data_IF_095152903056
#
_entry.id   IF_095152903056
#
_cell.length_a   1.000
_cell.length_b   1.000
_cell.length_c   1.000
_cell.angle_alpha   90.00
_cell.angle_beta   90.00
_cell.angle_gamma   90.00
#
_symmetry.space_group_name_H-M   'P 1'
#
loop_
_entity.id
_entity.type
_entity.pdbx_description
1 polymer ?
#
# COMPACT_ATOMS: atom_id res chain seq x y z
N UNK A 1 9.48 23.30 2.49
CA UNK A 1 8.97 22.66 1.86
C UNK A 1 7.86 21.51 3.13
N UNK A 2 8.55 21.74 4.18
CA UNK A 2 7.53 21.18 4.96
C UNK A 2 6.23 21.97 5.26
N UNK A 3 6.20 22.84 5.62
CA UNK A 3 5.11 23.98 5.70
C UNK A 3 4.20 23.74 4.33
N UNK A 4 4.75 23.96 3.41
CA UNK A 4 3.43 23.73 1.91
C UNK A 4 2.96 22.56 1.96
N UNK A 5 4.26 21.27 2.25
CA UNK A 5 3.03 19.88 2.09
C UNK A 5 1.79 19.85 3.50
N UNK A 6 1.97 20.54 4.63
CA UNK A 6 1.30 20.58 5.82
C UNK A 6 -0.17 21.43 5.07
N UNK A 7 0.46 22.50 4.76
CA UNK A 7 -1.03 23.76 4.12
C UNK A 7 -1.85 23.25 3.24
N UNK A 8 -1.05 22.78 2.47
CA UNK A 8 -1.42 21.40 1.28
C UNK A 8 -2.64 20.33 1.78
N UNK A 9 -1.92 19.38 2.32
CA UNK A 9 -2.78 18.24 2.93
C UNK A 9 -4.11 18.99 3.76
N UNK A 10 -3.96 19.89 4.26
CA UNK A 10 -4.73 21.20 5.12
C UNK A 10 -6.10 21.42 3.93
N UNK A 11 -6.14 22.13 3.32
CA UNK A 11 -6.76 22.52 2.00
C UNK A 11 -6.81 21.71 1.73
N UNK A 12 -6.10 20.54 0.69
CA UNK A 12 -7.05 19.50 0.04
C UNK A 12 -7.93 18.57 0.96
N UNK A 13 -7.90 18.45 2.18
CA UNK A 13 -8.85 17.75 3.28
C UNK A 13 -10.14 18.15 3.22
N UNK A 14 -9.83 20.13 3.46
CA UNK A 14 -11.07 20.92 3.07
C UNK A 14 -11.92 20.67 1.95
N UNK A 15 -11.06 20.61 1.12
CA UNK A 15 -11.78 21.08 -0.61
C UNK A 15 -12.76 19.66 -0.45
N UNK A 16 -11.96 18.50 -0.31
CA UNK A 16 -12.87 16.94 -0.55
C UNK A 16 -14.19 17.27 0.33
N UNK A 17 -14.04 17.67 1.68
CA UNK A 17 -15.21 17.78 2.78
C UNK A 17 -16.04 18.48 1.60
N UNK A 18 -15.81 19.47 1.11
CA UNK A 18 -17.21 20.67 0.56
C UNK A 18 -17.33 20.14 -0.78
N UNK A 19 -16.29 19.21 -1.44
CA UNK A 19 -17.26 18.00 -2.05
C UNK A 19 -17.94 17.00 -2.19
N UNK A 20 -17.66 16.14 -1.53
CA UNK A 20 -18.59 15.35 -0.75
C UNK A 20 -19.48 15.89 0.20
N UNK A 21 -19.65 17.06 0.45
CA UNK A 21 -20.78 17.50 1.11
C UNK A 21 -21.90 18.20 -0.62
N UNK A 22 -21.27 18.48 -1.16
CA UNK A 22 -21.89 19.16 -2.87
C UNK A 22 -22.66 17.73 -3.40
N UNK A 23 -22.10 16.88 -3.11
CA UNK A 23 -22.20 16.10 -4.22
C UNK A 23 -23.32 15.17 -3.20
N UNK A 24 -23.38 15.06 -2.42
CA UNK A 24 -24.40 14.25 -1.33
C UNK A 24 -23.77 13.17 -0.65
N UNK A 25 -22.58 13.09 -1.01
CA UNK A 25 -21.95 11.45 -0.47
C UNK A 25 -21.23 11.71 0.99
N UNK A 26 -22.26 12.38 1.59
CA UNK A 26 -21.84 12.38 3.21
C UNK A 26 -22.63 11.28 3.85
N UNK A 27 -23.73 10.52 3.40
CA UNK A 27 -25.11 9.95 3.75
C UNK A 27 -24.40 8.63 2.95
N UNK A 28 -23.73 8.19 2.50
CA UNK A 28 -23.36 6.64 1.33
C UNK A 28 -22.70 5.68 2.84
N UNK A 29 -24.26 5.07 3.46
CA UNK A 29 -23.76 4.08 4.85
C UNK A 29 -23.06 2.94 4.10
N UNK A 30 -21.89 2.17 4.27
CA UNK A 30 -21.34 1.33 4.25
C UNK A 30 -22.00 0.17 4.41
N UNK A 31 -23.38 -0.15 4.93
CA UNK A 31 -24.34 -1.19 4.61
C UNK A 31 -24.60 -1.76 3.19
N UNK A 32 -24.68 -0.04 2.58
CA UNK A 32 -25.70 -0.50 1.03
C UNK A 32 -24.30 -0.94 -0.06
N UNK A 33 -23.07 -1.02 0.12
CA UNK A 33 -22.04 -2.23 -0.39
C UNK A 33 -22.30 -3.08 -1.11
N UNK A 34 -23.26 -3.53 -2.26
CA UNK A 34 -23.06 -5.16 -2.58
C UNK A 34 -21.33 -5.67 -2.27
N UNK A 35 -21.52 -6.88 -1.81
CA UNK A 35 -20.47 -7.02 -2.01
C UNK A 35 -19.32 -7.02 -3.51
N UNK A 36 -18.53 -7.14 -4.04
CA UNK A 36 -17.70 -6.73 -5.19
C UNK A 36 -18.19 -8.18 -5.89
N UNK A 37 -18.35 -8.07 -7.08
CA UNK A 37 -18.78 -9.00 -8.22
C UNK A 37 -17.64 -10.34 -8.28
N UNK A 38 -16.61 -10.04 -8.25
CA UNK A 38 -15.25 -11.02 -8.24
C UNK A 38 -15.11 -11.56 -6.75
N UNK A 39 -15.57 -10.82 -5.55
CA UNK A 39 -15.57 -11.54 -4.57
C UNK A 39 -16.54 -12.72 -4.38
N UNK A 40 -18.39 -12.42 -4.88
CA UNK A 40 -19.17 -13.25 -4.78
C UNK A 40 -19.41 -14.73 -5.52
N UNK A 41 -18.48 -14.59 -6.80
CA UNK A 41 -18.02 -15.39 -7.71
C UNK A 41 -16.81 -16.43 -7.17
N UNK A 42 -15.71 -16.15 -6.30
CA UNK A 42 -14.45 -16.90 -5.74
C UNK A 42 -14.87 -17.46 -4.43
N UNK A 43 -15.86 -16.77 -3.66
CA UNK A 43 -15.97 -17.24 -1.98
C UNK A 43 -16.85 -18.90 -2.32
N UNK A 44 -15.78 -19.52 -1.88
CA UNK A 44 -16.64 -21.06 -1.68
C UNK A 44 -17.95 -21.11 -0.22
N UNK A 45 -17.64 -19.81 1.02
CA UNK A 45 -18.44 -19.69 2.19
C UNK A 45 -19.18 -19.53 1.67
N UNK A 46 -20.65 -19.26 1.90
CA UNK A 46 -22.24 -18.58 2.77
C UNK A 46 -21.90 -18.61 4.00
N UNK A 47 -22.19 -17.70 4.70
CA UNK A 47 -22.11 -17.55 6.21
C UNK A 47 -23.29 -16.37 6.01
N UNK A 48 -24.23 -16.46 7.39
CA UNK A 48 -25.61 -15.26 7.88
C UNK A 48 -24.93 -14.29 8.44
N UNK A 49 -24.77 -13.02 7.68
CA UNK A 49 -24.50 -12.17 8.59
C UNK A 49 -25.35 -11.75 9.89
N UNK A 50 -24.69 -11.39 11.07
CA UNK A 50 -25.30 -11.41 12.19
C UNK A 50 -26.42 -10.18 12.29
N UNK A 51 -26.09 -8.91 11.47
CA UNK A 51 -26.94 -8.10 11.61
C UNK A 51 -27.72 -7.83 10.33
N UNK A 52 -27.85 -7.76 9.27
CA UNK A 52 -28.72 -8.49 8.29
C UNK A 52 -29.66 -9.34 8.06
N UNK A 53 -29.15 -10.42 8.76
CA UNK A 53 -29.97 -11.72 8.72
C UNK A 53 -29.40 -12.38 7.14
N UNK A 54 -28.94 -11.67 6.21
CA UNK A 54 -28.68 -12.38 4.63
C UNK A 54 -27.51 -12.82 4.83
N UNK A 55 -27.91 -13.77 3.55
CA UNK A 55 -26.80 -14.90 3.49
C UNK A 55 -26.11 -14.31 2.59
N UNK A 56 -24.85 -13.96 2.94
CA UNK A 56 -23.70 -13.40 2.31
C UNK A 56 -22.12 -14.00 2.21
N UNK A 57 -21.46 -14.25 1.10
CA UNK A 57 -20.65 -14.75 0.47
C UNK A 57 -19.17 -14.13 1.86
N UNK A 58 -19.05 -15.32 2.67
CA UNK A 58 -18.03 -15.18 3.81
C UNK A 58 -16.49 -15.74 3.57
N UNK A 59 -15.32 -14.59 3.98
CA UNK A 59 -14.15 -15.07 3.51
C UNK A 59 -13.54 -15.65 4.88
N UNK A 60 -13.18 -16.65 5.83
CA UNK A 60 -12.78 -16.93 6.85
C UNK A 60 -11.28 -16.07 7.08
N UNK A 61 -11.05 -14.99 8.52
CA UNK A 61 -10.67 -14.67 8.62
C UNK A 61 -8.96 -14.96 8.65
N UNK A 62 -8.75 -16.42 8.71
CA UNK A 62 -7.37 -17.21 9.02
C UNK A 62 -7.05 -17.04 7.78
N UNK A 63 -7.73 -17.41 6.29
CA UNK A 63 -7.12 -17.73 5.18
C UNK A 63 -7.18 -16.25 4.43
N UNK A 64 -7.67 -14.95 5.28
CA UNK A 64 -7.74 -13.85 4.50
C UNK A 64 -5.93 -13.46 5.02
N UNK A 65 -5.29 -13.69 6.49
CA UNK A 65 -4.59 -13.31 6.93
C UNK A 65 -3.07 -13.85 6.41
N UNK A 66 -3.51 -14.82 6.19
CA UNK A 66 -2.24 -16.03 5.12
C UNK A 66 -2.25 -15.05 3.75
N UNK A 67 -3.21 -14.49 3.21
CA UNK A 67 -3.08 -13.96 1.73
C UNK A 67 -2.34 -12.65 2.11
N UNK A 68 -2.87 -11.84 3.08
CA UNK A 68 -2.11 -10.28 3.42
C UNK A 68 -0.61 -10.58 3.97
N UNK A 69 -0.31 -11.42 4.68
CA UNK A 69 0.99 -12.10 5.08
C UNK A 69 2.01 -12.34 3.85
N UNK A 70 1.21 -13.18 2.70
CA UNK A 70 2.03 -13.89 1.42
C UNK A 70 2.70 -12.52 0.84
N UNK A 71 0.86 -11.34 0.56
CA UNK A 71 1.67 -10.23 -0.15
C UNK A 71 2.60 -8.98 0.20
N UNK A 72 2.47 -8.90 1.81
CA UNK A 72 3.62 -8.10 2.58
C UNK A 72 4.65 -9.13 2.18
N UNK A 73 4.99 -10.27 2.54
CA UNK A 73 6.20 -11.31 2.36
C UNK A 73 6.92 -10.84 1.08
N UNK A 74 6.38 -10.55 -0.04
CA UNK A 74 6.34 -10.07 -1.43
C UNK A 74 6.96 -9.02 -1.67
N UNK A 75 6.16 -7.69 -1.06
CA UNK A 75 6.86 -6.32 -1.06
C UNK A 75 8.06 -6.13 -0.18
N UNK A 76 8.46 -7.30 1.09
CA UNK A 76 9.48 -6.96 1.61
C UNK A 76 10.69 -7.65 0.73
N UNK A 77 10.51 -8.51 0.06
CA UNK A 77 11.33 -9.45 -0.67
C UNK A 77 11.86 -8.51 -1.80
N UNK A 78 11.10 -7.93 -2.41
CA UNK A 78 11.40 -6.59 -3.36
C UNK A 78 12.41 -5.34 -3.02
N UNK A 79 11.60 -4.56 -1.74
CA UNK A 79 12.35 -3.65 -1.01
C UNK A 79 14.15 -3.75 -0.71
N UNK A 80 13.99 -5.59 -0.30
CA UNK A 80 15.71 -6.07 0.44
C UNK A 80 16.18 -6.23 -1.20
N UNK A 81 15.70 -6.47 -2.22
CA UNK A 81 16.21 -6.78 -3.58
C UNK A 81 16.92 -5.21 -3.72
N UNK A 82 16.19 -4.27 -3.97
CA UNK A 82 16.70 -2.88 -4.00
C UNK A 82 17.54 -2.58 -3.43
N UNK A 83 17.70 -2.77 -1.73
CA UNK A 83 18.72 -2.21 -0.81
C UNK A 83 19.52 -2.92 -1.43
N UNK A 84 19.97 -4.54 -1.73
CA UNK A 84 21.38 -5.13 -2.04
C UNK A 84 21.99 -4.58 -3.42
N UNK A 85 20.92 -4.17 -4.23
CA UNK A 85 21.62 -3.51 -5.33
C UNK A 85 21.63 -2.16 -5.36
N UNK A 86 21.67 -0.84 -4.09
CA UNK A 86 22.08 -0.05 -3.53
C UNK A 86 23.32 -0.42 -3.25
N UNK A 87 23.64 -1.60 -2.22
CA UNK A 87 24.87 -1.72 -1.43
C UNK A 87 25.59 -2.22 -2.75
N UNK A 88 25.28 -2.45 -3.50
CA UNK A 88 26.34 -3.01 -4.60
C UNK A 88 27.02 -2.04 -5.41
N UNK A 89 25.87 -1.32 -5.70
CA UNK A 89 26.50 0.53 -6.26
C UNK A 89 27.26 1.40 -5.57
N UNK A 90 27.63 1.20 -4.25
CA UNK A 90 28.25 2.15 -3.19
C UNK A 90 29.47 1.15 -3.21
N UNK A 91 29.47 -0.32 -2.90
CA UNK A 91 30.87 -0.88 -2.83
C UNK A 91 31.57 -1.03 -4.26
N UNK A 92 30.82 -0.82 -5.82
CA UNK A 92 31.34 -0.19 -6.64
C UNK A 92 31.58 0.57 -6.77
N UNK A 93 31.69 2.10 -6.68
CA UNK A 93 31.86 3.36 -6.66
C UNK A 93 33.63 3.34 -5.64
N UNK A 94 33.08 2.43 -4.38
CA UNK A 94 34.38 2.54 -3.84
C UNK A 94 35.64 1.70 -4.39
N UNK A 95 35.29 0.75 -4.97
CA UNK A 95 36.17 -0.29 -5.05
C UNK A 95 37.25 0.57 -6.83
N UNK A 96 36.67 1.60 -7.55
CA UNK A 96 36.50 2.07 -8.20
C UNK A 96 37.36 3.38 -8.03
N UNK A 97 37.35 4.39 -7.09
CA UNK A 97 37.66 5.19 -6.46
C UNK A 97 39.15 5.29 -5.74
N UNK A 98 39.33 4.09 -5.27
CA UNK A 98 40.86 3.47 -4.57
C UNK A 98 42.08 3.74 -5.47
N UNK A 99 41.84 3.22 -7.08
CA UNK A 99 42.90 3.17 -7.61
C UNK A 99 42.89 4.27 -8.17
N UNK A 100 41.72 5.03 -8.68
CA UNK A 100 41.57 6.42 -8.91
C UNK A 100 42.87 7.17 -8.12
N UNK A 101 42.40 7.35 -6.86
CA UNK A 101 43.29 7.94 -5.73
C UNK A 101 44.46 7.53 -5.66
N UNK A 102 44.97 6.03 -5.66
CA UNK A 102 46.04 6.08 -5.82
C UNK A 102 46.68 6.31 -7.24
N UNK A 103 46.33 7.26 -8.04
CA UNK A 103 46.99 7.52 -9.40
C UNK A 103 47.31 8.82 -9.28
N UNK A 104 46.51 9.47 -8.80
CA UNK A 104 46.86 10.54 -8.58
C UNK A 104 48.17 11.27 -7.39
N UNK A 105 48.20 10.03 -6.53
CA UNK A 105 49.37 10.80 -5.91
C UNK A 105 50.28 10.57 -6.52
N UNK A 106 50.97 9.55 -7.22
CA UNK A 106 52.03 9.40 -8.23
C UNK A 106 52.25 10.11 -9.24
N UNK A 107 51.78 11.93 -9.34
CA UNK A 107 52.42 12.78 -10.00
C UNK A 107 52.19 14.51 -9.10
#
# INVERSE_FOLDING_TARGET
MSFWAVTFLKRWKQKNAAITHRWDLMEFEEEENRPRPEFVIRSSTVEKNPVTGILEPYFPAATRQYRILSGVMILTVMICMVIIFIIAIIVYRIIISIPLFRSQDLR
#
